data_IF_130472471362
#
_entry.id   IF_130472471362
#
_cell.length_a   1.000
_cell.length_b   1.000
_cell.length_c   1.000
_cell.angle_alpha   90.00
_cell.angle_beta   90.00
_cell.angle_gamma   90.00
#
_symmetry.space_group_name_H-M   'P 1'
#
loop_
_entity.id
_entity.type
_entity.pdbx_description
1 polymer ?
#
# COMPACT_ATOMS: atom_id res chain seq x y z
N UNK A 1 -18.84 -27.02 -0.96
CA UNK A 1 -18.00 -27.68 -0.46
C UNK A 1 -16.54 -27.13 -0.99
N UNK A 2 -15.81 -26.93 0.21
CA UNK A 2 -14.24 -26.93 -0.33
C UNK A 2 -13.32 -27.72 0.31
N UNK A 3 -12.80 -28.62 0.06
CA UNK A 3 -12.03 -30.17 0.64
C UNK A 3 -13.16 -30.45 1.72
N UNK A 4 -12.46 -30.17 2.88
CA UNK A 4 -13.27 -31.21 3.81
C UNK A 4 -14.84 -29.99 4.76
N UNK A 5 -14.43 -29.06 4.22
CA UNK A 5 -15.37 -27.68 4.58
C UNK A 5 -16.61 -27.85 3.56
N UNK A 6 -17.66 -27.83 4.60
CA UNK A 6 -19.46 -28.00 4.32
C UNK A 6 -19.71 -26.00 3.97
N UNK A 7 -19.47 -25.48 2.97
CA UNK A 7 -20.18 -24.14 2.99
C UNK A 7 -21.29 -24.38 2.98
N UNK A 8 -22.09 -23.46 3.54
CA UNK A 8 -23.51 -23.03 3.68
C UNK A 8 -23.70 -21.64 3.70
N UNK A 9 -24.19 -20.79 2.36
CA UNK A 9 -25.18 -19.74 2.21
C UNK A 9 -27.10 -19.67 2.32
N UNK A 10 -26.55 -18.78 3.30
CA UNK A 10 -28.37 -18.36 3.57
C UNK A 10 -28.45 -17.18 2.86
N UNK A 11 -29.75 -16.99 2.03
CA UNK A 11 -29.70 -15.58 1.46
C UNK A 11 -31.43 -15.58 0.82
N UNK A 12 -31.55 -14.44 1.04
CA UNK A 12 -32.94 -14.29 0.08
C UNK A 12 -33.69 -14.38 -1.41
N UNK A 13 -34.79 -14.80 -1.67
CA UNK A 13 -34.58 -15.09 -3.68
C UNK A 13 -34.08 -13.84 -4.01
N UNK A 14 -33.88 -12.35 -3.97
CA UNK A 14 -32.94 -11.87 -4.79
C UNK A 14 -31.81 -11.79 -4.77
N UNK A 15 -30.99 -12.23 -3.53
CA UNK A 15 -29.62 -12.41 -3.12
C UNK A 15 -28.80 -13.53 -4.23
N UNK A 16 -29.60 -14.24 -4.52
CA UNK A 16 -29.76 -15.81 -5.01
C UNK A 16 -28.80 -15.47 -6.42
N UNK A 17 -29.39 -14.06 -7.16
CA UNK A 17 -28.41 -13.96 -8.30
C UNK A 17 -27.18 -14.21 -7.96
N UNK A 18 -26.83 -13.87 -6.84
CA UNK A 18 -25.23 -13.33 -6.39
C UNK A 18 -24.48 -14.33 -5.80
N UNK A 19 -25.03 -15.43 -5.23
CA UNK A 19 -24.71 -16.70 -4.63
C UNK A 19 -23.14 -17.28 -4.86
N UNK A 20 -23.20 -17.36 -6.46
CA UNK A 20 -22.15 -17.90 -6.89
C UNK A 20 -20.95 -16.89 -6.40
N UNK A 21 -20.49 -15.56 -6.58
CA UNK A 21 -19.73 -14.39 -6.81
C UNK A 21 -19.79 -14.07 -4.51
N UNK A 22 -20.50 -14.88 -4.26
CA UNK A 22 -20.32 -15.18 -2.41
C UNK A 22 -19.25 -16.33 -2.53
N UNK A 23 -19.83 -16.90 -3.14
CA UNK A 23 -19.30 -19.05 -3.00
C UNK A 23 -17.64 -18.81 -3.43
N UNK A 24 -17.33 -18.13 -4.79
CA UNK A 24 -16.28 -17.54 -5.21
C UNK A 24 -15.45 -16.92 -4.36
N UNK A 25 -15.95 -15.93 -3.78
CA UNK A 25 -15.10 -15.27 -2.93
C UNK A 25 -14.73 -16.04 -1.39
N UNK A 26 -15.33 -16.51 -0.73
CA UNK A 26 -15.28 -17.73 -0.06
C UNK A 26 -13.97 -18.73 -0.17
N UNK A 27 -14.13 -19.21 -1.20
CA UNK A 27 -13.14 -20.59 -1.94
C UNK A 27 -12.04 -19.78 -2.41
N UNK A 28 -11.68 -18.69 -2.67
CA UNK A 28 -10.72 -18.08 -2.79
C UNK A 28 -9.69 -17.34 -1.18
N UNK A 29 -10.33 -16.92 -0.35
CA UNK A 29 -10.32 -16.46 0.92
C UNK A 29 -9.82 -18.03 1.30
N UNK A 30 -10.60 -18.49 1.32
CA UNK A 30 -10.30 -19.96 1.84
C UNK A 30 -8.79 -20.75 1.47
N UNK A 31 -8.64 -20.86 -0.15
CA UNK A 31 -7.44 -21.23 -0.67
C UNK A 31 -6.03 -20.27 0.05
N UNK A 32 -6.17 -19.27 -0.41
CA UNK A 32 -5.07 -18.23 -0.09
C UNK A 32 -4.59 -17.95 1.40
N UNK A 33 -5.72 -17.89 2.19
CA UNK A 33 -5.62 -17.89 3.73
C UNK A 33 -4.66 -19.23 4.59
N UNK A 34 -5.09 -20.13 3.99
CA UNK A 34 -4.89 -21.72 3.83
C UNK A 34 -3.33 -22.33 3.49
N UNK A 35 -3.00 -21.49 2.31
CA UNK A 35 -1.34 -21.41 1.75
C UNK A 35 -0.48 -20.59 2.63
N UNK A 36 -1.05 -19.40 3.11
CA UNK A 36 -0.05 -18.64 2.98
C UNK A 36 -0.06 -18.25 4.62
N UNK A 37 -1.22 -18.46 6.03
CA UNK A 37 -1.40 -18.08 6.78
C UNK A 37 -1.57 -19.49 7.37
N UNK A 38 -2.53 -20.48 7.57
CA UNK A 38 -2.42 -21.58 8.04
C UNK A 38 -3.35 -22.12 7.93
N UNK A 39 -3.94 -23.90 8.00
CA UNK A 39 -5.01 -24.35 7.60
C UNK A 39 -6.53 -23.70 8.60
N UNK A 40 -7.58 -23.59 7.56
CA UNK A 40 -8.73 -23.29 8.16
C UNK A 40 -9.56 -24.97 9.19
N UNK A 41 -9.65 -25.04 10.33
CA UNK A 41 -9.55 -26.46 11.16
C UNK A 41 -10.73 -26.86 11.02
N UNK A 42 -12.33 -26.01 10.70
CA UNK A 42 -13.70 -26.31 10.89
C UNK A 42 -13.98 -27.17 9.90
N UNK A 43 -14.68 -28.44 10.44
CA UNK A 43 -15.45 -28.76 9.14
C UNK A 43 -16.61 -28.07 8.68
N UNK A 44 -16.95 -27.13 9.19
CA UNK A 44 -18.06 -26.28 8.18
C UNK A 44 -17.67 -24.59 8.27
N UNK A 45 -18.43 -23.82 7.18
CA UNK A 45 -18.53 -22.68 7.72
C UNK A 45 -19.74 -21.93 6.97
N UNK A 46 -20.76 -21.28 7.78
CA UNK A 46 -22.16 -20.68 7.35
C UNK A 46 -22.11 -18.89 6.86
N UNK A 47 -22.72 -18.28 6.19
CA UNK A 47 -22.55 -17.03 5.85
C UNK A 47 -23.82 -16.74 5.64
N UNK A 48 -24.30 -15.37 5.84
CA UNK A 48 -25.25 -14.64 5.21
C UNK A 48 -25.64 -13.82 4.39
N UNK A 49 -26.01 -13.51 3.53
CA UNK A 49 -26.29 -12.26 2.83
C UNK A 49 -27.67 -11.39 3.14
N UNK A 50 -28.11 -11.10 4.00
CA UNK A 50 -28.97 -10.33 4.47
C UNK A 50 -30.07 -9.09 3.04
N UNK A 51 -31.15 -9.58 3.14
CA UNK A 51 -31.73 -8.53 2.26
C UNK A 51 -31.21 -6.92 2.20
N UNK A 52 -31.16 -6.52 1.28
CA UNK A 52 -31.52 -4.92 0.82
C UNK A 52 -31.93 -4.19 2.37
N UNK A 53 -33.10 -4.50 2.68
CA UNK A 53 -33.94 -3.58 3.83
C UNK A 53 -33.14 -4.08 5.25
N UNK A 54 -32.74 -5.46 5.18
CA UNK A 54 -31.91 -6.16 6.63
C UNK A 54 -30.61 -5.57 6.51
N UNK A 55 -29.83 -5.04 5.81
CA UNK A 55 -28.52 -4.77 5.39
C UNK A 55 -27.50 -4.18 6.78
N UNK A 56 -28.30 -3.74 7.90
CA UNK A 56 -28.00 -3.31 8.76
C UNK A 56 -27.01 -4.24 9.95
N UNK A 57 -27.83 -5.45 9.27
CA UNK A 57 -27.22 -6.70 10.14
C UNK A 57 -26.28 -7.40 9.20
N UNK A 58 -25.23 -7.22 8.11
CA UNK A 58 -24.35 -7.51 7.08
C UNK A 58 -22.99 -6.75 7.56
N UNK A 59 -22.06 -7.54 7.68
CA UNK A 59 -20.36 -7.23 7.99
C UNK A 59 -20.77 -7.66 9.06
N UNK A 60 -20.92 -8.45 9.78
CA UNK A 60 -20.52 -9.20 11.04
C UNK A 60 -20.14 -10.42 11.49
N UNK A 61 -18.71 -10.27 12.00
CA UNK A 61 -18.05 -11.62 12.13
C UNK A 61 -18.51 -12.50 13.19
N UNK A 62 -18.53 -13.80 13.20
CA UNK A 62 -19.02 -15.07 14.33
C UNK A 62 -17.77 -15.95 13.75
N UNK A 63 -17.12 -16.91 14.79
CA UNK A 63 -16.30 -18.26 14.48
C UNK A 63 -17.55 -19.09 13.71
N UNK A 64 -17.11 -19.28 12.42
CA UNK A 64 -18.18 -20.58 11.56
C UNK A 64 -19.18 -19.83 10.98
N UNK A 65 -19.42 -18.37 11.54
CA UNK A 65 -20.61 -18.30 10.81
C UNK A 65 -20.18 -16.26 10.68
N UNK A 66 -20.95 -15.94 9.56
CA UNK A 66 -20.81 -14.17 9.48
C UNK A 66 -22.10 -14.06 8.71
N UNK A 67 -22.12 -12.51 8.59
CA UNK A 67 -23.06 -11.65 7.68
C UNK A 67 -22.02 -10.77 6.79
N UNK A 68 -22.51 -11.59 5.58
CA UNK A 68 -22.27 -10.06 4.21
C UNK A 68 -23.11 -9.38 3.83
N UNK A 69 -22.41 -8.25 2.86
CA UNK A 69 -23.42 -7.12 3.28
C UNK A 69 -24.47 -7.63 1.41
N UNK A 70 -25.60 -6.76 1.97
CA UNK A 70 -27.12 -7.17 0.97
C UNK A 70 -26.52 -6.78 -0.20
N UNK A 71 -25.77 -7.35 -0.79
CA UNK A 71 -25.71 -7.65 -2.80
C UNK A 71 -26.94 -7.42 -3.67
N UNK A 72 -28.17 -7.09 -3.08
CA UNK A 72 -28.69 -7.14 -4.34
C UNK A 72 -29.31 -6.00 -5.30
N UNK A 73 -28.50 -4.45 -4.72
CA UNK A 73 -28.53 -3.67 -5.53
C UNK A 73 -27.12 -3.46 -6.08
N UNK A 74 -26.18 -3.89 -5.87
CA UNK A 74 -24.75 -3.47 -6.77
C UNK A 74 -24.54 -3.69 -7.53
N UNK A 75 -23.87 -3.06 -8.21
CA UNK A 75 -23.76 -3.15 -9.95
C UNK A 75 -22.68 -4.46 -10.29
N UNK A 76 -22.88 -5.16 -10.71
CA UNK A 76 -21.39 -6.41 -11.11
C UNK A 76 -20.24 -6.11 -11.44
N UNK A 77 -20.30 -4.50 -11.74
CA UNK A 77 -18.49 -4.29 -12.06
C UNK A 77 -18.01 -3.64 -10.47
N UNK A 78 -18.76 -3.38 -9.55
CA UNK A 78 -18.53 -3.16 -8.24
C UNK A 78 -18.08 -4.65 -6.95
N UNK A 79 -17.20 -4.97 -6.79
CA UNK A 79 -16.62 -6.06 -6.00
C UNK A 79 -17.02 -5.87 -4.67
N UNK A 80 -17.94 -4.83 -4.05
CA UNK A 80 -17.98 -4.47 -2.59
C UNK A 80 -18.22 -5.94 -1.99
N UNK A 81 -19.71 -6.67 -3.07
CA UNK A 81 -20.14 -7.55 -1.61
C UNK A 81 -19.13 -9.04 -1.75
N UNK A 82 -18.01 -9.02 -2.70
CA UNK A 82 -17.05 -9.97 -2.68
C UNK A 82 -15.97 -9.78 -1.74
N UNK A 83 -15.79 -8.48 -1.44
CA UNK A 83 -14.92 -7.64 -0.78
C UNK A 83 -15.30 -8.16 0.95
N UNK A 84 -16.54 -7.35 0.95
CA UNK A 84 -17.05 -7.67 2.16
C UNK A 84 -16.94 -9.28 3.03
N UNK A 85 -17.64 -9.84 1.76
CA UNK A 85 -17.42 -11.68 1.98
C UNK A 85 -15.87 -12.20 2.48
N UNK A 86 -14.79 -11.19 1.72
CA UNK A 86 -13.86 -12.14 2.22
C UNK A 86 -12.99 -11.49 4.26
N UNK A 87 -13.16 -10.04 3.62
CA UNK A 87 -13.07 -9.24 5.21
C UNK A 87 -13.99 -10.35 5.92
N UNK A 88 -15.38 -10.41 6.05
CA UNK A 88 -16.02 -11.37 7.24
C UNK A 88 -15.16 -12.87 6.97
N UNK A 89 -15.05 -13.54 6.29
CA UNK A 89 -14.43 -15.01 6.60
C UNK A 89 -13.05 -14.38 6.59
N UNK A 90 -12.24 -13.61 6.59
CA UNK A 90 -10.92 -13.59 7.34
C UNK A 90 -11.04 -13.31 8.43
N UNK A 91 -11.82 -12.93 9.56
CA UNK A 91 -11.95 -12.57 10.94
C UNK A 91 -12.40 -14.18 11.47
N UNK A 92 -12.68 -15.25 10.76
CA UNK A 92 -12.19 -16.28 10.88
C UNK A 92 -11.01 -17.20 11.46
N UNK A 93 -9.44 -16.57 10.69
CA UNK A 93 -8.33 -16.50 11.33
C UNK A 93 -8.04 -15.50 12.31
N UNK A 94 -8.35 -14.25 11.86
CA UNK A 94 -7.67 -12.95 12.87
C UNK A 94 -8.51 -12.55 14.00
N UNK A 95 -9.52 -13.24 14.32
CA UNK A 95 -10.39 -13.17 15.35
C UNK A 95 -10.85 -14.09 16.23
N UNK A 96 -11.22 -15.47 15.19
CA UNK A 96 -11.70 -16.66 15.52
C UNK A 96 -10.52 -17.26 15.94
N UNK A 97 -9.76 -17.48 15.07
CA UNK A 97 -8.58 -18.51 15.70
C UNK A 97 -7.24 -18.03 16.86
N UNK A 98 -6.79 -16.61 16.37
CA UNK A 98 -6.10 -16.14 17.28
C UNK A 98 -6.53 -15.42 18.42
N UNK A 99 -7.31 -15.17 18.12
CA UNK A 99 -8.23 -14.43 19.35
C UNK A 99 -8.18 -13.16 20.18
N UNK A 100 -7.53 -12.45 19.51
CA UNK A 100 -6.47 -11.34 20.07
C UNK A 100 -7.75 -10.44 20.88
N UNK A 101 -7.56 -9.81 21.30
CA UNK A 101 -8.72 -8.59 21.98
C UNK A 101 -8.60 -7.54 21.15
N UNK A 102 -9.75 -7.56 20.17
CA UNK A 102 -10.41 -6.48 19.43
C UNK A 102 -10.77 -5.69 20.16
N UNK A 103 -10.99 -4.93 21.32
CA UNK A 103 -11.50 -4.14 22.03
C UNK A 103 -10.42 -3.12 22.68
N UNK A 104 -9.06 -4.03 23.15
CA UNK A 104 -7.92 -3.08 23.44
C UNK A 104 -7.03 -2.96 22.44
N UNK A 105 -7.04 -3.63 21.50
CA UNK A 105 -5.91 -3.91 20.13
C UNK A 105 -7.05 -3.86 18.64
N UNK A 106 -7.89 -2.79 18.42
CA UNK A 106 -8.44 -2.78 17.14
C UNK A 106 -7.73 -3.54 15.91
N UNK A 107 -6.56 -2.85 15.92
CA UNK A 107 -5.46 -3.09 14.25
C UNK A 107 -5.19 -4.49 14.05
N UNK A 108 -5.35 -5.27 15.66
CA UNK A 108 -4.78 -6.60 15.30
C UNK A 108 -6.11 -7.56 14.82
N UNK A 109 -7.13 -7.27 14.88
CA UNK A 109 -7.88 -7.79 14.00
C UNK A 109 -8.17 -7.11 13.09
N UNK A 110 -8.68 -6.30 12.98
CA UNK A 110 -9.43 -5.17 11.75
C UNK A 110 -8.20 -4.94 10.77
N UNK A 111 -7.46 -4.02 11.07
CA UNK A 111 -6.40 -4.08 10.30
C UNK A 111 -5.28 -5.13 10.01
N UNK A 112 -5.33 -6.29 10.67
CA UNK A 112 -4.36 -7.25 9.73
C UNK A 112 -5.71 -8.04 9.10
N UNK A 113 -6.86 -8.18 9.32
CA UNK A 113 -7.96 -8.37 8.50
C UNK A 113 -8.16 -7.82 7.21
N UNK A 114 -8.05 -6.48 7.18
CA UNK A 114 -8.24 -5.33 5.69
C UNK A 114 -6.79 -5.60 5.09
N UNK A 115 -5.75 -6.13 5.98
CA UNK A 115 -4.41 -5.94 4.47
C UNK A 115 -4.47 -7.47 3.99
N UNK A 116 -4.98 -8.41 4.48
CA UNK A 116 -5.31 -9.59 3.84
C UNK A 116 -6.64 -9.80 2.51
N UNK A 117 -7.66 -9.20 3.14
CA UNK A 117 -8.73 -9.25 2.23
C UNK A 117 -8.37 -8.04 0.70
N UNK A 118 -7.20 -6.98 1.10
CA UNK A 118 -6.73 -6.39 -0.18
C UNK A 118 -6.03 -7.49 -0.83
N UNK A 119 -4.99 -8.28 -0.48
CA UNK A 119 -4.28 -9.09 -1.01
C UNK A 119 -4.96 -10.01 -1.97
N UNK A 120 -6.29 -10.87 -1.32
CA UNK A 120 -7.01 -11.57 -1.84
C UNK A 120 -7.76 -11.13 -3.01
N UNK A 121 -7.87 -9.52 -2.74
CA UNK A 121 -8.85 -9.10 -3.44
C UNK A 121 -8.19 -8.70 -4.82
N UNK A 122 -7.02 -8.29 -4.77
CA UNK A 122 -5.97 -8.20 -5.87
C UNK A 122 -5.63 -9.37 -6.39
N UNK A 123 -5.23 -10.42 -6.06
CA UNK A 123 -4.49 -11.17 -6.37
C UNK A 123 -5.67 -12.08 -7.17
N UNK A 124 -7.18 -12.37 -6.95
CA UNK A 124 -7.76 -13.07 -7.85
C UNK A 124 -8.96 -12.05 -8.65
N UNK A 125 -8.85 -11.04 -8.94
CA UNK A 125 -9.85 -9.76 -9.30
C UNK A 125 -8.62 -9.31 -10.52
N UNK A 126 -7.19 -9.44 -10.10
CA UNK A 126 -6.63 -8.44 -10.38
C UNK A 126 -6.14 -6.97 -9.89
N UNK A 127 -4.75 -6.28 -9.56
CA UNK A 127 -4.85 -5.18 -9.39
C UNK A 127 -5.40 -3.92 -10.10
N UNK A 128 -5.85 -3.55 -8.69
CA UNK A 128 -6.88 -2.13 -8.75
C UNK A 128 -8.30 -2.05 -9.38
N UNK A 129 -8.98 -3.57 -8.83
CA UNK A 129 -10.25 -4.04 -9.80
C UNK A 129 -11.15 -4.12 -8.65
N UNK A 130 -10.70 -4.11 -7.20
CA UNK A 130 -11.40 -4.14 -5.86
C UNK A 130 -12.96 -3.59 -6.04
N UNK A 131 -12.70 -2.28 -6.25
CA UNK A 131 -14.08 -1.48 -5.58
C UNK A 131 -14.73 -0.53 -7.01
N UNK A 132 -13.89 -0.50 -8.28
CA UNK A 132 -14.20 0.07 -9.39
C UNK A 132 -13.33 -0.53 -10.28
N UNK A 133 -14.69 -0.50 -11.42
CA UNK A 133 -13.52 -0.78 -12.64
C UNK A 133 -14.19 -0.24 -13.81
N UNK A 134 -13.98 1.31 -14.10
CA UNK A 134 -14.27 1.47 -15.76
C UNK A 134 -12.83 1.49 -16.82
N UNK A 135 -13.42 1.88 -17.79
CA UNK A 135 -12.47 1.85 -18.83
C UNK A 135 -11.31 2.92 -18.67
N UNK A 136 -11.54 3.53 -17.93
CA UNK A 136 -10.60 4.46 -17.18
C UNK A 136 -9.88 4.91 -16.29
N UNK A 137 -10.48 4.59 -15.22
CA UNK A 137 -10.30 4.27 -13.51
C UNK A 137 -10.90 3.17 -13.25
N UNK A 138 -9.33 2.86 -12.64
CA UNK A 138 -9.59 1.56 -11.98
C UNK A 138 -9.25 2.02 -10.45
N UNK A 139 -10.10 1.51 -9.49
CA UNK A 139 -9.73 1.68 -7.91
C UNK A 139 -10.02 0.89 -6.67
N UNK A 140 -8.61 0.04 -6.74
CA UNK A 140 -8.74 -0.84 -5.36
C UNK A 140 -9.66 -0.81 -3.88
N UNK A 141 -9.42 -1.73 -3.15
CA UNK A 141 -9.60 -1.48 -2.72
C UNK A 141 -8.32 -1.53 -1.20
N UNK A 142 -7.25 -1.35 -1.49
CA UNK A 142 -6.18 -0.93 -1.21
C UNK A 142 -6.01 0.29 -1.41
N UNK A 143 -6.19 1.04 -2.67
CA UNK A 143 -6.07 2.62 -3.50
C UNK A 143 -7.56 3.35 -2.23
N UNK A 144 -8.65 2.60 -1.92
CA UNK A 144 -9.60 3.29 -1.09
C UNK A 144 -9.17 3.30 0.47
N UNK A 145 -8.50 2.63 0.75
CA UNK A 145 -8.27 2.23 1.95
C UNK A 145 -7.01 3.33 2.49
N UNK A 146 -6.33 3.42 1.73
CA UNK A 146 -4.75 4.65 1.49
C UNK A 146 -5.69 5.72 0.95
N UNK A 147 -6.60 6.34 0.54
CA UNK A 147 -7.13 7.50 0.43
C UNK A 147 -7.92 7.96 1.09
N UNK A 148 -8.60 7.39 2.23
CA UNK A 148 -8.80 7.12 3.09
C UNK A 148 -7.72 7.81 4.59
N UNK A 149 -6.98 7.37 4.79
CA UNK A 149 -6.09 7.61 5.47
C UNK A 149 -5.38 8.78 5.35
N UNK A 150 -4.80 9.19 3.73
CA UNK A 150 -4.15 9.90 3.66
C UNK A 150 -5.12 11.80 3.26
N UNK A 151 -6.19 11.39 2.71
CA UNK A 151 -7.16 12.53 3.17
C UNK A 151 -7.45 12.92 3.87
N UNK A 152 -7.56 12.05 5.43
CA UNK A 152 -8.37 12.50 6.40
C UNK A 152 -7.59 13.56 6.81
N UNK A 153 -7.90 14.68 7.15
CA UNK A 153 -7.75 15.77 8.04
C UNK A 153 -7.50 15.80 9.59
N UNK A 154 -7.85 13.94 10.07
CA UNK A 154 -7.69 13.70 11.29
C UNK A 154 -6.44 12.02 11.54
N UNK A 155 -5.38 12.37 10.41
CA UNK A 155 -4.67 11.03 10.02
C UNK A 155 -3.45 10.98 11.36
N UNK A 156 -3.46 12.17 11.82
CA UNK A 156 -2.35 12.64 12.84
C UNK A 156 -2.75 12.66 14.20
N UNK A 157 -4.04 12.59 14.54
CA UNK A 157 -4.67 12.99 16.00
C UNK A 157 -4.63 11.60 17.13
N UNK A 158 -4.63 10.85 16.57
CA UNK A 158 -4.42 9.21 17.09
C UNK A 158 -3.74 8.48 16.85
N UNK A 159 -3.09 7.87 17.52
CA UNK A 159 -2.00 5.96 17.73
C UNK A 159 -2.86 4.95 16.82
N UNK A 160 -2.23 4.00 16.37
CA UNK A 160 -3.21 2.91 15.67
C UNK A 160 -3.05 2.14 16.79
N UNK A 161 -2.30 2.20 18.50
CA UNK A 161 -2.27 1.50 19.83
C UNK A 161 -3.61 1.56 20.71
N UNK A 162 -4.25 2.54 20.09
CA UNK A 162 -5.38 2.63 21.23
C UNK A 162 -7.05 1.64 21.52
N UNK A 163 -6.72 1.36 22.95
CA UNK A 163 -8.17 0.86 23.05
C UNK A 163 -9.03 1.30 21.59
N UNK A 164 -10.34 0.19 21.38
CA UNK A 164 -11.65 1.06 20.70
C UNK A 164 -12.37 2.01 21.01
N UNK A 165 -12.50 2.03 22.55
CA UNK A 165 -13.66 3.38 23.49
C UNK A 165 -12.60 5.01 23.55
N UNK A 166 -11.60 4.84 23.30
CA UNK A 166 -10.48 5.81 23.41
C UNK A 166 -10.16 6.86 21.47
N UNK A 167 -10.89 6.13 20.68
CA UNK A 167 -10.61 6.85 19.45
C UNK A 167 -11.43 8.05 19.35
N UNK A 168 -10.43 9.17 18.71
CA UNK A 168 -11.28 10.27 18.48
C UNK A 168 -12.87 10.18 17.66
N UNK A 169 -13.65 10.76 17.75
CA UNK A 169 -15.01 10.56 17.81
C UNK A 169 -14.42 10.42 15.86
N UNK A 170 -14.95 9.29 15.07
CA UNK A 170 -14.43 9.72 13.54
C UNK A 170 -13.62 8.90 12.59
N UNK A 171 -13.07 8.35 14.04
CA UNK A 171 -11.35 8.33 13.62
C UNK A 171 -10.89 6.78 13.58
N UNK A 172 -12.40 5.86 14.14
CA UNK A 172 -11.80 4.70 14.41
C UNK A 172 -11.77 3.68 13.18
N UNK A 173 -12.67 3.60 12.40
CA UNK A 173 -12.51 3.01 11.31
C UNK A 173 -11.11 3.60 10.14
N UNK A 174 -10.95 4.68 10.30
CA UNK A 174 -9.68 5.27 9.26
C UNK A 174 -8.16 4.44 9.89
N UNK A 175 -8.11 4.52 11.54
CA UNK A 175 -7.31 4.35 11.84
C UNK A 175 -6.63 2.68 11.90
N UNK A 176 -7.95 2.01 12.50
CA UNK A 176 -7.84 0.64 12.82
C UNK A 176 -7.98 -0.42 11.54
N UNK A 177 -8.75 -0.02 10.26
CA UNK A 177 -8.90 -0.67 9.14
C UNK A 177 -7.62 0.12 8.23
N UNK A 178 -7.80 0.75 7.88
CA UNK A 178 -7.09 1.61 6.97
C UNK A 178 -5.99 1.74 7.32
N UNK A 179 -5.40 2.66 8.32
CA UNK A 179 -4.28 3.45 8.52
C UNK A 179 -3.00 1.93 8.99
N UNK A 180 -3.65 0.97 9.64
CA UNK A 180 -3.42 -0.09 9.60
C UNK A 180 -3.00 -1.24 8.77
N UNK A 181 -3.65 -1.45 7.63
CA UNK A 181 -3.57 -1.60 6.52
C UNK A 181 -2.39 -1.39 5.81
N UNK A 182 -2.44 -0.17 5.65
CA UNK A 182 -1.29 0.69 5.10
C UNK A 182 -0.10 0.40 5.50
N UNK A 183 0.18 0.40 6.60
CA UNK A 183 1.40 0.52 6.95
C UNK A 183 2.06 -0.88 7.16
N UNK A 184 0.90 -2.11 7.26
CA UNK A 184 1.46 -3.40 6.68
C UNK A 184 1.46 -3.31 5.81
N UNK A 185 1.37 -2.95 4.46
CA UNK A 185 1.30 -3.25 3.24
C UNK A 185 3.10 -2.60 2.92
N UNK A 186 2.90 -1.82 4.21
CA UNK A 186 4.52 -0.85 3.72
C UNK A 186 5.46 -2.01 4.42
N UNK A 187 5.44 -2.18 5.63
CA UNK A 187 6.07 -2.89 6.49
C UNK A 187 6.46 -4.29 4.95
N UNK A 188 5.30 -4.83 4.45
CA UNK A 188 5.40 -5.98 2.93
C UNK A 188 6.51 -5.40 2.22
N UNK A 189 6.44 -4.25 1.78
CA UNK A 189 7.31 -3.52 1.08
C UNK A 189 8.80 -3.49 1.13
N UNK A 190 9.20 -3.24 1.93
CA UNK A 190 10.29 -2.75 3.03
C UNK A 190 11.20 -4.54 3.36
N UNK A 191 9.98 -5.25 3.91
CA UNK A 191 10.67 -6.99 4.06
C UNK A 191 10.63 -7.69 2.92
N UNK A 192 9.52 -7.77 2.29
CA UNK A 192 9.50 -8.20 0.68
C UNK A 192 8.16 -9.44 1.53
N UNK A 193 7.55 -9.77 0.38
CA UNK A 193 6.38 -10.60 0.43
C UNK A 193 6.29 -12.04 0.86
N UNK A 194 8.05 -12.42 0.22
CA UNK A 194 7.46 -13.83 0.65
C UNK A 194 8.19 -13.93 2.43
N UNK A 195 8.63 -13.37 2.97
CA UNK A 195 9.15 -12.55 4.67
C UNK A 195 7.97 -12.31 5.27
N UNK A 196 6.89 -11.36 4.86
CA UNK A 196 5.59 -10.55 4.92
C UNK A 196 4.74 -12.11 5.45
N UNK A 197 4.78 -13.66 4.07
CA UNK A 197 3.83 -14.96 4.44
C UNK A 197 4.67 -15.42 5.29
N UNK A 198 5.89 -15.77 5.55
CA UNK A 198 6.42 -16.04 6.81
C UNK A 198 5.99 -15.86 8.12
N UNK A 199 6.12 -14.17 8.22
CA UNK A 199 5.73 -13.84 9.50
C UNK A 199 4.25 -14.35 9.39
N UNK A 200 3.21 -14.58 8.89
CA UNK A 200 2.05 -14.71 9.38
C UNK A 200 1.88 -16.78 9.54
N UNK A 201 2.46 -17.13 8.41
CA UNK A 201 2.70 -18.38 8.90
C UNK A 201 3.19 -18.70 10.39
N UNK A 202 4.39 -18.13 10.94
CA UNK A 202 4.80 -18.32 12.21
C UNK A 202 3.98 -17.75 13.28
N UNK A 203 2.97 -16.25 12.88
CA UNK A 203 2.49 -15.91 14.17
C UNK A 203 0.58 -17.11 14.11
N UNK A 204 0.76 -17.64 13.22
CA UNK A 204 -0.44 -18.64 13.17
C UNK A 204 0.01 -19.83 13.71
N UNK A 205 1.33 -20.10 13.41
CA UNK A 205 2.02 -21.53 14.00
C UNK A 205 2.15 -21.50 15.75
N UNK A 206 2.71 -19.93 16.13
CA UNK A 206 2.51 -19.88 17.85
C UNK A 206 1.63 -19.48 18.43
N UNK A 207 0.54 -18.84 17.81
CA UNK A 207 -0.85 -18.09 18.36
C UNK A 207 -2.25 -18.67 18.09
N UNK A 208 -2.21 -19.32 17.47
CA UNK A 208 -3.71 -20.04 17.37
C UNK A 208 -4.19 -20.68 18.33
N UNK A 209 -5.54 -20.22 18.76
CA UNK A 209 -6.12 -20.41 20.39
C UNK A 209 -5.03 -20.23 20.90
N UNK A 210 -4.49 -18.76 21.27
CA UNK A 210 -3.75 -18.58 22.17
C UNK A 210 -3.79 -16.70 22.49
N UNK A 211 -4.72 -16.19 22.07
CA UNK A 211 -4.94 -14.94 22.16
C UNK A 211 -3.91 -13.96 22.42
N UNK A 212 -3.10 -13.66 21.30
CA UNK A 212 -1.97 -13.17 21.39
C UNK A 212 -2.22 -11.28 21.13
N UNK A 213 -1.75 -10.49 22.11
CA UNK A 213 -1.31 -9.25 21.57
C UNK A 213 -0.44 -8.49 20.54
N UNK A 214 -0.95 -7.28 20.44
CA UNK A 214 0.07 -6.58 19.65
C UNK A 214 1.96 -6.93 19.50
N UNK A 215 1.77 -6.75 20.99
CA UNK A 215 3.42 -7.15 21.08
C UNK A 215 4.13 -8.49 20.57
N UNK A 216 2.84 -9.58 20.84
CA UNK A 216 3.39 -11.07 20.22
C UNK A 216 3.14 -10.91 18.86
N UNK A 217 2.61 -9.92 18.02
CA UNK A 217 2.53 -10.19 16.62
C UNK A 217 4.20 -9.34 16.20
N UNK A 218 4.62 -8.22 17.20
CA UNK A 218 5.84 -7.88 16.90
C UNK A 218 7.03 -8.32 17.25
N UNK A 219 7.01 -9.52 17.97
CA UNK A 219 7.96 -10.37 18.49
C UNK A 219 8.19 -11.22 17.07
N UNK A 220 7.05 -12.19 16.84
CA UNK A 220 6.90 -12.71 15.44
C UNK A 220 7.77 -11.92 14.09
N UNK A 221 7.52 -10.59 13.88
CA UNK A 221 7.65 -10.34 12.77
C UNK A 221 9.27 -9.80 13.46
N UNK A 222 9.87 -9.58 14.39
CA UNK A 222 10.80 -9.15 15.07
C UNK A 222 12.29 -10.58 14.67
N UNK A 223 11.39 -11.42 15.05
CA UNK A 223 11.96 -12.94 14.95
C UNK A 223 12.51 -13.32 13.71
N UNK A 224 11.27 -13.48 12.83
CA UNK A 224 11.49 -13.88 11.23
C UNK A 224 12.28 -13.12 10.59
N UNK A 225 12.06 -11.62 10.79
CA UNK A 225 12.86 -10.71 9.86
C UNK A 225 14.89 -11.17 10.36
N UNK A 226 14.95 -11.06 11.40
CA UNK A 226 16.66 -11.45 11.76
C UNK A 226 16.95 -12.71 11.40
N UNK A 227 16.06 -13.95 11.31
CA UNK A 227 16.03 -15.36 11.09
C UNK A 227 16.41 -15.26 9.05
N UNK A 228 15.95 -14.26 8.73
CA UNK A 228 15.71 -14.01 7.60
C UNK A 228 16.62 -13.50 6.70
N UNK A 229 17.15 -11.85 7.05
CA UNK A 229 17.84 -11.04 6.21
C UNK A 229 18.46 -10.47 7.74
N UNK A 230 19.38 -11.03 8.76
CA UNK A 230 20.00 -10.88 10.31
C UNK A 230 20.01 -9.53 10.44
N UNK A 231 20.78 -8.92 10.34
CA UNK A 231 21.39 -7.43 10.57
C UNK A 231 20.68 -6.47 9.50
N UNK A 232 20.02 -6.59 8.13
CA UNK A 232 19.79 -5.54 7.11
C UNK A 232 19.07 -4.48 7.88
N UNK A 233 17.82 -4.89 8.42
CA UNK A 233 17.41 -3.99 8.88
C UNK A 233 17.21 -3.22 10.27
N UNK A 234 18.59 -3.73 11.08
CA UNK A 234 18.91 -3.38 12.45
C UNK A 234 18.80 -4.92 13.60
N UNK A 235 18.70 -4.33 14.94
CA UNK A 235 18.86 -5.41 15.37
C UNK A 235 17.62 -6.02 15.52
N UNK A 236 16.24 -5.18 14.97
CA UNK A 236 14.63 -5.60 14.81
C UNK A 236 14.08 -4.48 14.41
N UNK A 237 12.33 -4.88 14.35
CA UNK A 237 11.85 -3.78 13.55
C UNK A 237 10.94 -2.97 14.71
N UNK A 238 11.73 -2.78 15.78
CA UNK A 238 10.83 -1.31 16.30
C UNK A 238 10.77 -0.63 16.19
N UNK A 239 12.24 0.21 15.14
CA UNK A 239 12.21 1.24 14.99
C UNK A 239 10.80 1.76 14.33
N UNK A 240 10.66 0.73 13.12
CA UNK A 240 9.32 0.69 12.34
C UNK A 240 8.23 1.24 12.54
N UNK A 241 7.47 -0.27 13.84
CA UNK A 241 6.14 0.25 14.82
C UNK A 241 6.86 1.28 15.62
N UNK A 242 7.26 1.90 16.56
CA UNK A 242 7.24 3.13 17.17
C UNK A 242 6.84 3.93 16.42
N UNK A 243 7.24 4.11 14.86
CA UNK A 243 6.66 5.45 14.12
C UNK A 243 5.61 5.48 13.24
N UNK A 244 5.03 4.13 12.86
CA UNK A 244 3.86 3.45 12.30
C UNK A 244 2.82 3.54 13.28
N UNK A 245 2.82 2.60 13.76
CA UNK A 245 1.81 2.23 15.06
C UNK A 245 1.83 2.76 16.40
N UNK A 246 3.26 3.31 17.22
CA UNK A 246 2.69 3.81 18.30
C UNK A 246 3.04 5.51 18.09
N UNK A 247 3.37 6.09 16.84
CA UNK A 247 3.56 7.36 16.29
C UNK A 247 2.18 7.93 15.62
N UNK A 248 2.76 9.50 15.68
CA UNK A 248 1.36 10.15 14.51
C UNK A 248 1.95 11.07 14.00
N UNK A 249 3.57 10.80 13.69
CA UNK A 249 4.07 11.12 12.25
C UNK A 249 3.56 10.69 11.40
N UNK A 250 3.61 11.72 9.91
CA UNK A 250 3.70 11.57 8.67
C UNK A 250 4.76 11.16 8.18
N UNK A 251 4.22 10.43 6.56
CA UNK A 251 5.63 10.10 5.96
C UNK A 251 5.39 10.83 4.79
N UNK A 252 6.21 11.42 4.49
CA UNK A 252 6.27 12.37 3.02
C UNK A 252 7.85 12.67 2.43
N UNK A 253 8.14 12.02 1.30
CA UNK A 253 9.29 12.20 0.94
C UNK A 253 8.85 13.04 -0.65
N UNK A 254 9.99 13.49 -0.85
CA UNK A 254 9.83 14.37 -1.83
C UNK A 254 11.08 14.48 -3.19
N UNK A 255 11.08 14.17 -4.30
CA UNK A 255 12.07 15.18 -4.93
C UNK A 255 11.90 16.53 -5.62
N UNK A 256 12.60 17.19 -4.85
CA UNK A 256 12.85 18.31 -4.51
C UNK A 256 13.38 19.39 -5.91
N UNK A 257 14.15 18.32 -6.81
CA UNK A 257 14.94 19.06 -7.91
C UNK A 257 16.00 18.22 -8.68
N UNK A 258 16.28 18.72 -9.66
CA UNK A 258 17.30 17.95 -11.01
C UNK A 258 17.63 19.15 -11.53
N UNK A 259 18.91 19.26 -11.54
CA UNK A 259 19.66 20.15 -11.89
C UNK A 259 21.21 19.41 -13.13
N UNK A 260 21.08 20.05 -14.12
CA UNK A 260 22.16 19.23 -15.52
C UNK A 260 22.51 20.58 -15.75
N UNK A 261 24.11 20.33 -15.33
CA UNK A 261 24.50 21.71 -16.09
C UNK A 261 26.37 20.96 -17.10
N UNK A 262 26.27 21.33 -18.13
CA UNK A 262 27.44 21.51 -18.94
C UNK A 262 28.44 21.52 -18.60
N UNK A 263 29.54 20.81 -18.36
CA UNK A 263 30.73 21.27 -17.85
C UNK A 263 31.91 21.91 -19.00
N UNK A 264 32.07 23.14 -18.61
CA UNK A 264 32.55 23.57 -19.82
C UNK A 264 34.39 23.30 -18.89
N UNK A 265 35.33 22.78 -19.97
CA UNK A 265 36.82 22.70 -19.68
C UNK A 265 37.00 23.99 -20.22
N UNK A 266 37.94 24.67 -19.45
CA UNK A 266 39.14 25.92 -20.49
C UNK A 266 40.72 25.66 -20.31
N UNK A 267 41.16 25.50 -21.12
CA UNK A 267 42.87 25.97 -21.27
C UNK A 267 43.34 27.02 -20.81
N UNK A 268 44.55 27.00 -20.06
CA UNK A 268 45.03 28.28 -19.27
C UNK A 268 46.32 28.30 -20.12
N UNK A 269 46.90 29.34 -21.34
CA UNK A 269 48.54 29.37 -21.21
C UNK A 269 48.90 30.67 -20.68
N UNK A 270 50.13 30.63 -19.80
CA UNK A 270 50.72 31.41 -18.59
C UNK A 270 51.75 31.59 -19.46
N UNK A 271 51.33 33.40 -19.75
CA UNK A 271 52.70 34.20 -20.47
C UNK A 271 53.43 35.09 -19.32
N UNK A 272 53.73 35.17 -18.45
CA UNK A 272 54.47 35.58 -17.44
C UNK A 272 53.55 35.87 -16.55
N UNK A 273 52.73 37.40 -16.21
CA UNK A 273 52.06 37.78 -15.38
C UNK A 273 50.40 37.70 -15.65
N UNK A 274 50.27 37.58 -16.95
CA UNK A 274 49.11 37.21 -17.57
C UNK A 274 48.58 35.85 -18.30
N UNK A 275 47.38 35.41 -17.24
CA UNK A 275 46.73 34.11 -18.14
C UNK A 275 45.85 33.88 -19.13
N UNK A 276 45.77 33.80 -20.25
CA UNK A 276 45.10 33.36 -21.77
C UNK A 276 44.29 32.19 -21.30
N UNK A 277 42.74 32.63 -21.22
CA UNK A 277 42.18 31.24 -21.41
C UNK A 277 41.33 31.22 -22.63
N UNK A 278 41.48 30.51 -23.25
CA UNK A 278 40.90 29.15 -24.54
C UNK A 278 39.93 28.41 -23.79
N UNK A 279 38.59 28.20 -24.68
CA UNK A 279 37.61 27.62 -24.60
C UNK A 279 38.28 26.34 -25.32
N UNK A 280 38.10 24.61 -24.67
CA UNK A 280 38.55 24.10 -24.83
C UNK A 280 37.38 23.35 -25.94
N UNK A 281 36.84 23.42 -26.98
CA UNK A 281 35.94 22.80 -27.18
C UNK A 281 36.22 21.00 -28.34
N UNK A 282 37.29 20.69 -28.11
CA UNK A 282 37.64 19.76 -28.37
C UNK A 282 37.72 18.62 -28.36
N UNK A 283 36.78 18.40 -27.05
CA UNK A 283 36.10 16.66 -26.76
C UNK A 283 34.93 16.61 -27.28
N UNK A 284 34.66 15.39 -28.26
CA UNK A 284 33.46 14.94 -28.87
C UNK A 284 32.57 14.74 -28.03
N UNK A 285 32.92 14.66 -26.79
CA UNK A 285 31.71 14.44 -25.58
C UNK A 285 31.48 15.34 -25.09
N UNK A 286 30.40 15.94 -24.71
CA UNK A 286 29.39 16.78 -23.91
C UNK A 286 29.52 16.04 -22.25
N UNK A 287 30.49 16.51 -21.43
CA UNK A 287 30.31 16.30 -20.35
C UNK A 287 28.94 17.02 -19.25
N UNK A 288 28.25 16.37 -18.73
CA UNK A 288 27.11 17.07 -17.46
C UNK A 288 27.42 17.04 -16.58
N UNK A 289 27.79 18.04 -15.15
CA UNK A 289 27.47 17.45 -13.72
C UNK A 289 25.41 17.86 -13.76
N UNK A 290 25.35 16.35 -13.19
CA UNK A 290 24.13 16.22 -12.72
C UNK A 290 23.78 16.08 -11.18
N UNK A 291 23.33 16.86 -10.63
CA UNK A 291 22.49 16.76 -9.24
C UNK A 291 20.84 16.35 -9.02
N UNK A 292 20.62 15.98 -8.32
CA UNK A 292 19.05 15.14 -8.00
C UNK A 292 18.97 15.48 -6.86
N UNK A 293 18.07 16.56 -5.92
CA UNK A 293 18.02 16.94 -4.39
C UNK A 293 16.65 16.27 -4.05
N UNK A 294 16.92 15.50 -3.01
CA UNK A 294 15.67 14.73 -2.46
C UNK A 294 15.25 15.39 -1.04
N UNK A 295 14.39 15.23 -0.47
CA UNK A 295 13.95 15.83 1.06
C UNK A 295 13.01 14.80 1.42
N UNK A 296 12.83 14.55 2.75
CA UNK A 296 11.88 14.24 3.41
C UNK A 296 11.06 15.23 4.46
N UNK A 297 9.93 15.10 4.70
CA UNK A 297 9.01 16.31 4.99
C UNK A 297 8.22 15.89 5.85
N UNK A 298 8.24 14.95 6.21
CA UNK A 298 7.66 13.90 7.31
C UNK A 298 8.30 13.41 8.37
N UNK A 299 8.00 13.14 9.40
CA UNK A 299 8.37 12.80 10.57
C UNK A 299 9.03 11.27 10.54
N UNK A 300 8.56 10.75 9.59
CA UNK A 300 8.44 9.39 9.59
C UNK A 300 9.68 8.66 8.77
N UNK A 301 10.59 8.19 9.11
CA UNK A 301 12.22 7.88 8.44
C UNK A 301 12.00 6.02 8.25
N UNK A 302 11.68 6.31 6.89
CA UNK A 302 11.94 4.99 5.87
C UNK A 302 13.12 4.52 5.06
N UNK A 303 13.74 3.22 4.89
CA UNK A 303 14.41 3.52 3.63
C UNK A 303 14.04 3.43 2.51
N UNK A 304 14.39 4.29 1.73
CA UNK A 304 13.91 3.92 0.12
C UNK A 304 14.30 3.85 -0.73
N UNK A 305 13.99 3.31 -1.93
CA UNK A 305 14.51 3.25 -3.26
C UNK A 305 14.20 4.26 -4.41
N UNK A 306 15.10 4.87 -5.06
CA UNK A 306 15.27 6.12 -6.07
C UNK A 306 16.10 5.74 -7.00
N UNK A 307 14.83 5.67 -7.94
CA UNK A 307 15.27 5.71 -9.40
C UNK A 307 15.39 6.60 -10.57
N UNK A 308 16.58 6.81 -11.13
CA UNK A 308 17.14 8.09 -11.51
C UNK A 308 17.90 7.57 -13.34
N UNK A 309 16.84 8.36 -13.89
CA UNK A 309 16.85 8.43 -15.24
C UNK A 309 17.70 9.32 -16.32
N UNK A 310 18.66 8.57 -17.08
CA UNK A 310 18.97 10.14 -17.81
C UNK A 310 18.45 10.01 -19.47
N UNK A 311 19.06 11.02 -20.59
CA UNK A 311 18.85 11.31 -21.52
C UNK A 311 19.55 9.81 -22.55
N UNK A 312 20.29 9.42 -22.16
CA UNK A 312 21.02 8.87 -22.87
C UNK A 312 20.03 7.24 -22.91
N UNK A 313 18.99 7.07 -22.04
CA UNK A 313 17.93 5.71 -21.40
C UNK A 313 18.72 5.22 -20.20
N UNK A 314 19.92 5.50 -20.09
CA UNK A 314 20.19 4.73 -19.05
C UNK A 314 19.13 5.22 -17.50
N UNK A 315 19.47 4.03 -16.25
CA UNK A 315 18.69 4.50 -15.55
C UNK A 315 19.57 3.31 -13.85
N UNK A 316 19.46 4.16 -13.21
CA UNK A 316 20.64 3.83 -12.00
C UNK A 316 19.88 3.92 -10.21
N UNK A 317 19.52 2.53 -10.26
CA UNK A 317 18.57 2.43 -9.25
C UNK A 317 19.90 2.86 -7.22
N UNK A 318 19.24 4.32 -6.70
CA UNK A 318 20.33 4.42 -5.69
C UNK A 318 19.43 4.07 -4.14
N UNK A 319 19.46 3.84 -2.98
CA UNK A 319 18.86 3.72 -2.03
C UNK A 319 19.30 4.78 -0.55
N UNK A 320 18.40 5.27 -0.59
CA UNK A 320 17.91 6.27 0.33
C UNK A 320 17.88 5.55 2.33
N UNK A 321 18.38 5.74 2.98
CA UNK A 321 18.09 5.29 4.71
C UNK A 321 17.17 6.14 5.09
N UNK A 322 16.64 7.70 4.72
CA UNK A 322 15.63 8.48 5.14
C UNK A 322 16.10 9.38 6.43
N UNK A 323 17.38 8.89 7.17
CA UNK A 323 17.76 9.51 8.14
C UNK A 323 17.96 10.80 8.46
N UNK A 324 18.70 11.68 7.22
CA UNK A 324 18.73 12.90 6.91
C UNK A 324 17.22 13.64 6.48
N UNK A 325 17.38 14.84 6.84
CA UNK A 325 15.93 15.72 5.86
C UNK A 325 16.15 15.76 4.21
N UNK A 326 17.47 15.79 3.98
CA UNK A 326 18.26 16.22 2.96
C UNK A 326 18.99 14.83 2.26
N UNK A 327 18.55 14.61 1.28
CA UNK A 327 19.66 13.76 0.42
C UNK A 327 20.35 14.45 -1.33
N UNK A 328 21.65 14.26 -1.41
CA UNK A 328 21.64 14.44 -3.04
C UNK A 328 22.52 13.74 -3.35
N UNK A 329 22.40 13.52 -4.67
CA UNK A 329 22.70 12.58 -5.31
C UNK A 329 23.52 13.25 -6.63
N UNK A 330 24.76 12.77 -7.16
CA UNK A 330 25.75 13.88 -7.86
C UNK A 330 26.14 12.20 -9.04
N UNK A 331 26.29 12.74 -10.22
CA UNK A 331 26.35 12.79 -11.02
C UNK A 331 27.34 13.13 -12.24
N UNK A 332 28.54 12.76 -13.01
CA UNK A 332 29.28 13.56 -13.89
C UNK A 332 29.70 12.58 -14.59
N UNK A 333 28.81 12.99 -16.23
CA UNK A 333 28.94 12.12 -17.19
C UNK A 333 28.40 12.54 -18.90
N UNK A 334 28.44 11.77 -19.46
CA UNK A 334 27.71 12.31 -20.95
C UNK A 334 26.46 12.21 -21.09
N UNK A 335 25.66 11.62 -20.12
CA UNK A 335 24.09 11.95 -19.90
C UNK A 335 23.90 12.79 -19.06
N UNK A 336 22.76 13.38 -19.46
CA UNK A 336 22.28 14.32 -18.25
C UNK A 336 21.01 13.51 -17.47
N UNK A 337 20.93 13.82 -16.08
CA UNK A 337 19.82 13.32 -15.48
C UNK A 337 18.10 14.05 -16.03
N UNK A 338 17.40 13.66 -16.21
CA UNK A 338 16.10 13.60 -16.84
C UNK A 338 14.86 13.76 -16.47
N UNK A 339 15.01 13.03 -15.57
CA UNK A 339 13.97 12.75 -14.30
C UNK A 339 14.38 11.44 -13.35
N UNK A 340 13.80 12.02 -11.91
CA UNK A 340 13.94 10.89 -11.04
C UNK A 340 12.92 10.64 -10.21
N UNK A 341 12.64 9.77 -9.44
CA UNK A 341 11.61 9.00 -8.98
C UNK A 341 11.74 8.17 -7.35
N UNK A 342 11.25 8.84 -6.21
CA UNK A 342 11.12 8.28 -5.05
C UNK A 342 10.33 6.93 -5.22
N UNK A 343 10.75 5.88 -4.07
CA UNK A 343 9.62 4.21 -4.24
C UNK A 343 9.26 3.99 -5.40
N UNK A 344 9.85 3.91 -6.75
CA UNK A 344 9.12 3.63 -8.59
C UNK A 344 8.53 2.71 -7.95
N UNK A 345 8.72 1.39 -6.95
CA UNK A 345 8.23 0.48 -6.97
C UNK A 345 6.51 0.32 -5.91
N UNK A 346 6.09 1.31 -5.68
CA UNK A 346 5.29 1.43 -4.82
C UNK A 346 5.04 0.83 -3.56
N UNK A 347 6.42 0.60 -2.86
CA UNK A 347 6.27 0.33 -1.78
C UNK A 347 6.21 0.34 -0.34
N UNK A 348 6.34 2.03 -0.36
CA UNK A 348 6.20 2.62 0.70
C UNK A 348 4.50 3.36 0.80
N UNK A 349 3.50 2.73 0.98
CA UNK A 349 2.26 3.07 1.06
C UNK A 349 1.77 4.17 1.94
N UNK A 350 2.78 3.71 3.17
CA UNK A 350 2.17 5.14 3.91
C UNK A 350 2.51 6.69 3.85
N UNK A 351 3.45 6.80 2.31
CA UNK A 351 3.40 7.94 2.11
C UNK A 351 2.34 8.76 1.50
N UNK A 352 2.06 9.97 2.74
CA UNK A 352 0.74 10.55 1.93
C UNK A 352 0.44 11.24 1.11
N UNK A 353 1.87 11.82 0.33
CA UNK A 353 2.23 12.11 -1.23
C UNK A 353 2.83 12.03 -2.06
N UNK A 354 2.08 10.67 -2.89
CA UNK A 354 3.10 9.99 -3.62
C UNK A 354 3.01 11.05 -5.03
N UNK A 355 2.45 12.32 -4.98
CA UNK A 355 2.73 13.37 -6.40
C UNK A 355 3.83 13.89 -6.42
N UNK A 356 4.44 13.61 -5.38
CA UNK A 356 5.94 14.95 -5.29
C UNK A 356 7.28 13.80 -5.36
N UNK A 357 6.79 12.34 -5.39
CA UNK A 357 7.98 11.30 -5.24
C UNK A 357 8.31 11.91 -6.84
N UNK A 358 8.30 12.15 -7.38
CA UNK A 358 8.67 12.29 -8.66
C UNK A 358 8.92 13.81 -9.47
N UNK A 359 10.02 13.84 -10.08
CA UNK A 359 10.51 15.11 -11.02
C UNK A 359 10.69 14.86 -12.29
N UNK A 360 10.62 15.72 -13.41
CA UNK A 360 10.97 15.61 -14.86
C UNK A 360 11.51 16.93 -15.00
N UNK A 361 12.90 16.78 -15.56
CA UNK A 361 13.55 18.36 -16.05
C UNK A 361 12.93 18.76 -17.30
N UNK A 362 12.28 18.57 -18.36
CA UNK A 362 11.10 18.90 -19.04
C UNK A 362 10.15 17.88 -19.25
N UNK A 363 9.03 18.11 -18.44
CA UNK A 363 8.24 17.41 -18.64
C UNK A 363 7.12 17.33 -20.21
N UNK A 364 6.92 16.50 -21.00
CA UNK A 364 6.38 16.57 -22.18
C UNK A 364 5.03 16.42 -22.05
N UNK A 365 4.20 17.45 -22.69
CA UNK A 365 2.47 18.25 -23.14
C UNK A 365 1.80 17.12 -23.44
N UNK A 366 2.43 15.49 -23.81
CA UNK A 366 1.93 14.95 -24.25
C UNK A 366 0.74 14.01 -23.11
N UNK A 367 1.75 13.84 -22.04
CA UNK A 367 1.08 13.10 -21.07
C UNK A 367 0.03 14.00 -20.34
N UNK A 368 -0.07 15.19 -20.27
CA UNK A 368 -0.79 16.56 -19.62
C UNK A 368 -2.27 16.57 -21.03
N UNK A 369 -2.12 16.13 -22.70
CA UNK A 369 -3.17 16.18 -23.10
C UNK A 369 -3.77 15.13 -23.42
N UNK A 370 -2.99 13.90 -22.38
CA UNK A 370 -3.92 12.42 -22.52
C UNK A 370 -4.90 12.47 -21.37
N UNK A 371 -3.91 12.77 -20.56
CA UNK A 371 -5.24 13.37 -18.82
C UNK A 371 -5.98 14.22 -19.19
N UNK A 372 -6.02 15.31 -19.88
CA UNK A 372 -6.95 16.00 -20.08
C UNK A 372 -7.84 15.94 -21.04
N UNK A 373 -7.17 14.89 -21.90
CA UNK A 373 -8.58 14.23 -22.99
C UNK A 373 -9.51 13.15 -21.91
N UNK A 374 -8.83 12.67 -21.28
CA UNK A 374 -9.30 11.19 -20.55
C UNK A 374 -10.55 12.22 -19.56
N UNK A 375 -9.86 13.17 -18.52
CA UNK A 375 -11.18 14.29 -18.17
C UNK A 375 -12.26 14.87 -18.91
N UNK A 376 -11.69 15.18 -20.15
CA UNK A 376 -13.58 15.75 -21.13
C UNK A 376 -14.16 15.32 -21.50
N UNK A 377 -13.41 13.41 -21.82
CA UNK A 377 -14.17 12.45 -22.33
C UNK A 377 -15.24 11.78 -21.06
N UNK A 378 -14.69 11.74 -19.24
CA UNK A 378 -15.25 11.53 -18.02
C UNK A 378 -16.54 12.85 -18.26
N UNK A 379 -16.06 14.54 -18.16
CA UNK A 379 -17.18 15.33 -18.10
C UNK A 379 -18.19 15.29 -19.49
N UNK A 380 -17.96 14.94 -20.16
CA UNK A 380 -18.82 14.68 -21.67
C UNK A 380 -19.49 13.47 -21.28
N UNK A 381 -19.00 12.09 -20.58
CA UNK A 381 -19.98 11.36 -20.37
C UNK A 381 -20.65 11.54 -19.34
N UNK A 382 -20.42 12.32 -18.03
CA UNK A 382 -21.65 12.54 -17.09
C UNK A 382 -22.58 13.91 -17.43
N UNK A 383 -22.55 14.42 -18.38
CA UNK A 383 -23.23 15.67 -18.86
C UNK A 383 -23.96 14.75 -20.24
N UNK A 384 -23.81 13.89 -20.79
CA UNK A 384 -24.98 12.67 -21.56
C UNK A 384 -25.36 11.80 -20.91
N UNK A 385 -25.39 11.44 -19.24
CA UNK A 385 -26.51 10.55 -18.36
C UNK A 385 -27.40 11.95 -17.83
N UNK A 386 -27.21 12.77 -17.55
CA UNK A 386 -27.81 13.87 -16.97
C UNK A 386 -28.93 14.51 -18.13
N UNK A 387 -28.68 14.37 -19.30
CA UNK A 387 -29.22 14.99 -20.26
C UNK A 387 -30.27 14.10 -21.36
N UNK A 388 -30.41 12.65 -21.11
CA UNK A 388 -31.45 12.02 -21.08
C UNK A 388 -31.95 11.81 -19.78
#
# INVERSE_FOLDING_TARGET
>A
KWNHVDITLLTSKTGLSKADNHFEAVIYALEYLNERVGPYPWPHLTFVDPPFNGSGAGGMEYTTLFTTMGAGAIPSFMKMAEMVTIHEFGHSYFMGMLASNEFEEPWVDEGINSYWEQRIVDHYYGDGYGLLRLPFLKMSDADQGRISYVTSPNRTIATNDLPSWMYPHGTYSMMSYNKAAVWLHTLEGIIGTETMDNVFREYYRRWAFKHPSGQDFIAVVNDVVKNEHGNRFGEDMNWFFNQVLYGQGECDYRVSGITSNRIRSYSGVVNGDSVTYTRSDRSSDTLYLSRVSLERLGEVILPVEVLIGFDTGEEVLENWDGTGAYKDYEYTGVGQVVWAKIDPYDKIDIDINRMNNSFTLDPSGATTRRMMNKFMFLVQMMISIFTL
#
